data_IF_687981164310
#
_entry.id   IF_687981164310
#
_cell.length_a   1.000
_cell.length_b   1.000
_cell.length_c   1.000
_cell.angle_alpha   90.00
_cell.angle_beta   90.00
_cell.angle_gamma   90.00
#
_symmetry.space_group_name_H-M   'P 1'
#
loop_
_entity.id
_entity.type
_entity.pdbx_description
1 polymer ?
#
# COMPACT_ATOMS: atom_id res chain seq x y z
N UNK A 1 71.04 -60.33 18.10
CA UNK A 1 69.97 -60.27 18.89
C UNK A 1 69.36 -59.20 19.16
N UNK A 2 68.22 -59.14 18.70
CA UNK A 2 67.29 -58.26 19.25
C UNK A 2 66.91 -56.78 18.75
N UNK A 3 66.12 -56.74 17.52
CA UNK A 3 64.87 -55.73 17.78
C UNK A 3 65.30 -54.28 18.50
N UNK A 4 65.47 -53.15 17.31
CA UNK A 4 64.61 -51.73 17.71
C UNK A 4 64.15 -51.32 16.31
N UNK A 5 62.80 -51.55 15.90
CA UNK A 5 62.46 -51.05 15.07
C UNK A 5 61.51 -49.62 15.35
N UNK A 6 61.97 -48.13 15.34
CA UNK A 6 61.41 -47.17 15.50
C UNK A 6 60.20 -46.84 14.46
N UNK A 7 59.08 -46.74 15.38
CA UNK A 7 57.72 -46.46 14.50
C UNK A 7 57.70 -45.12 14.57
N UNK A 8 57.89 -44.53 13.17
CA UNK A 8 57.51 -42.97 13.19
C UNK A 8 56.23 -42.97 12.84
N UNK A 9 55.15 -42.82 13.47
CA UNK A 9 53.53 -42.17 13.19
C UNK A 9 53.53 -41.01 11.78
N UNK A 10 53.78 -40.66 10.72
CA UNK A 10 53.42 -39.82 10.29
C UNK A 10 52.18 -39.81 9.83
N UNK A 11 51.18 -38.79 10.88
CA UNK A 11 49.96 -38.70 10.79
C UNK A 11 49.74 -37.25 9.55
N UNK A 12 49.19 -37.50 8.43
CA UNK A 12 49.15 -36.47 7.30
C UNK A 12 47.68 -36.28 7.46
N UNK A 13 48.17 -34.90 8.18
CA UNK A 13 46.63 -34.42 8.27
C UNK A 13 46.16 -33.53 6.91
N UNK A 14 44.82 -34.37 5.92
CA UNK A 14 44.32 -33.47 5.11
C UNK A 14 43.56 -32.75 5.16
N UNK A 15 44.09 -31.39 5.21
CA UNK A 15 43.40 -30.03 5.35
C UNK A 15 42.29 -29.77 4.53
N UNK A 16 41.16 -30.52 4.27
CA UNK A 16 40.79 -30.31 2.81
C UNK A 16 39.93 -29.21 3.23
N UNK A 17 40.40 -27.92 2.77
CA UNK A 17 39.68 -26.34 3.02
C UNK A 17 38.75 -26.44 1.97
N UNK A 18 37.33 -26.94 2.04
CA UNK A 18 35.96 -26.97 1.19
C UNK A 18 36.24 -25.00 0.91
N UNK A 19 36.78 -24.35 -0.27
CA UNK A 19 36.87 -23.49 -0.38
C UNK A 19 35.19 -23.50 -0.99
N UNK A 20 34.50 -22.87 0.11
CA UNK A 20 33.03 -22.31 -0.28
C UNK A 20 33.05 -20.87 -1.67
N UNK A 21 32.78 -21.48 -2.47
CA UNK A 21 32.49 -20.57 -3.81
C UNK A 21 31.24 -19.99 -3.47
N UNK A 22 30.99 -18.82 -3.06
CA UNK A 22 30.46 -18.04 -2.79
C UNK A 22 29.68 -17.39 -4.32
N UNK A 23 29.38 -17.83 -4.99
CA UNK A 23 28.65 -17.12 -6.19
C UNK A 23 27.49 -16.48 -5.57
N UNK A 24 28.16 -15.07 -6.41
CA UNK A 24 27.60 -13.87 -5.78
C UNK A 24 26.72 -13.74 -6.88
N UNK A 25 25.19 -13.87 -6.53
CA UNK A 25 24.25 -13.56 -7.72
C UNK A 25 24.53 -12.47 -8.49
N UNK A 26 24.20 -12.63 -9.36
CA UNK A 26 24.17 -11.12 -10.41
C UNK A 26 22.90 -10.36 -10.16
N UNK A 27 22.66 -9.07 -9.63
CA UNK A 27 21.68 -8.51 -9.67
C UNK A 27 20.98 -8.44 -11.02
N UNK A 28 19.53 -8.60 -10.79
CA UNK A 28 18.83 -8.66 -12.25
C UNK A 28 18.65 -7.15 -13.23
N UNK A 29 18.20 -7.05 -13.76
CA UNK A 29 18.73 -5.92 -14.73
C UNK A 29 17.15 -5.87 -15.15
N UNK A 30 16.58 -3.81 -14.77
CA UNK A 30 15.14 -3.60 -15.50
C UNK A 30 15.17 -4.06 -16.80
N UNK A 31 13.51 -3.90 -16.83
CA UNK A 31 13.01 -4.27 -18.43
C UNK A 31 13.72 -2.54 -18.83
N UNK A 32 13.64 -2.78 -20.36
CA UNK A 32 13.76 -1.75 -20.99
C UNK A 32 12.39 -1.25 -21.48
N UNK A 33 11.91 0.07 -21.06
CA UNK A 33 10.89 0.51 -21.15
C UNK A 33 10.44 1.00 -22.89
N UNK A 34 9.36 0.37 -23.12
CA UNK A 34 8.32 0.74 -24.39
C UNK A 34 8.70 1.82 -25.00
N UNK A 35 8.55 1.60 -26.25
CA UNK A 35 9.02 3.67 -27.01
C UNK A 35 7.57 4.21 -27.09
N UNK A 36 7.72 5.59 -26.55
CA UNK A 36 6.58 6.48 -26.66
C UNK A 36 5.49 5.69 -25.38
N UNK A 37 5.93 5.84 -24.31
CA UNK A 37 5.29 5.49 -23.16
C UNK A 37 3.91 6.99 -22.73
N UNK A 38 2.95 6.89 -22.59
CA UNK A 38 2.09 7.35 -22.09
C UNK A 38 1.60 7.02 -20.84
N UNK A 39 1.73 7.79 -19.74
CA UNK A 39 1.53 7.71 -18.31
C UNK A 39 -0.13 8.23 -18.18
N UNK A 40 -1.08 7.00 -18.59
CA UNK A 40 -2.54 7.01 -18.62
C UNK A 40 -3.17 6.37 -17.56
N UNK A 41 -2.56 5.14 -17.30
CA UNK A 41 -3.40 3.69 -16.52
C UNK A 41 -3.55 2.96 -17.52
N UNK A 42 -2.83 2.86 -18.68
CA UNK A 42 -3.34 1.90 -19.41
C UNK A 42 -2.38 1.05 -19.64
N UNK A 43 -2.97 -0.36 -20.04
CA UNK A 43 -1.85 -1.67 -20.59
C UNK A 43 -1.26 -1.79 -21.88
N UNK A 44 -1.94 -0.55 -22.52
CA UNK A 44 -1.73 -0.55 -24.07
C UNK A 44 0.01 -0.69 -24.32
N UNK A 45 0.85 -0.16 -24.20
CA UNK A 45 2.36 -0.06 -24.17
C UNK A 45 2.77 -1.26 -23.81
N UNK A 46 2.58 -1.82 -22.39
CA UNK A 46 3.18 -2.50 -21.44
C UNK A 46 3.26 -4.03 -21.81
N UNK A 47 1.82 -4.14 -22.59
CA UNK A 47 1.28 -5.69 -23.15
C UNK A 47 1.81 -6.40 -22.37
N UNK A 48 2.42 -7.85 -22.41
CA UNK A 48 2.62 -8.83 -21.73
C UNK A 48 3.53 -8.58 -20.47
N UNK A 49 4.62 -7.59 -20.73
CA UNK A 49 5.54 -6.99 -20.36
C UNK A 49 5.74 -7.72 -18.37
N UNK A 50 4.39 -7.12 -17.77
CA UNK A 50 4.01 -6.90 -16.69
C UNK A 50 3.78 -8.67 -16.03
N UNK A 51 5.34 -9.08 -15.81
CA UNK A 51 5.49 -10.94 -15.31
C UNK A 51 6.20 -11.11 -14.29
N UNK A 52 6.12 -9.97 -13.48
CA UNK A 52 6.26 -9.68 -11.99
C UNK A 52 5.36 -9.77 -11.04
N UNK A 53 5.09 -11.17 -10.45
CA UNK A 53 4.63 -11.16 -8.90
C UNK A 53 5.15 -11.17 -7.41
N UNK A 54 4.84 -10.63 -6.89
CA UNK A 54 5.01 -10.67 -5.62
C UNK A 54 4.09 -11.02 -4.55
N UNK A 55 4.06 -12.57 -3.98
CA UNK A 55 3.28 -13.43 -3.15
C UNK A 55 3.05 -12.55 -2.14
N UNK A 56 3.80 -11.33 -1.19
CA UNK A 56 3.36 -11.12 -0.16
C UNK A 56 2.44 -10.17 -0.04
N UNK A 57 2.55 -9.32 -1.69
CA UNK A 57 1.48 -8.25 -1.74
C UNK A 57 0.52 -8.55 -3.03
N UNK A 58 0.73 -9.80 -3.31
CA UNK A 58 -0.04 -10.19 -4.52
C UNK A 58 0.14 -9.12 -5.82
N UNK A 59 1.28 -8.81 -5.57
CA UNK A 59 0.49 -7.11 -6.98
C UNK A 59 1.18 -8.13 -7.91
N UNK A 60 0.98 -8.02 -9.50
CA UNK A 60 1.61 -8.13 -10.30
C UNK A 60 1.95 -6.82 -10.62
N UNK A 61 3.36 -6.34 -11.56
CA UNK A 61 3.93 -5.60 -11.70
C UNK A 61 4.93 -6.17 -12.82
N UNK A 62 5.73 -4.73 -13.31
CA UNK A 62 7.07 -4.30 -13.73
C UNK A 62 7.69 -2.98 -13.09
N UNK A 63 9.12 -3.26 -13.38
CA UNK A 63 9.95 -2.16 -12.78
C UNK A 63 10.68 -1.89 -14.76
N UNK A 64 10.91 -0.71 -15.25
CA UNK A 64 11.76 -0.37 -16.32
C UNK A 64 12.20 0.53 -15.77
N UNK A 65 13.37 0.94 -16.86
CA UNK A 65 13.78 1.86 -17.56
C UNK A 65 13.66 2.64 -18.88
N UNK A 66 13.82 3.59 -18.85
CA UNK A 66 14.61 4.46 -20.14
C UNK A 66 15.64 5.29 -19.77
N UNK A 67 16.34 6.36 -20.66
CA UNK A 67 17.63 6.99 -20.59
C UNK A 67 17.29 8.22 -18.93
N UNK A 68 15.81 8.47 -19.05
CA UNK A 68 15.62 9.47 -18.16
C UNK A 68 14.10 9.27 -17.48
N UNK A 69 13.78 8.45 -17.12
CA UNK A 69 12.91 7.73 -16.05
C UNK A 69 13.27 6.16 -15.44
N UNK A 70 12.60 6.31 -14.43
CA UNK A 70 12.03 4.90 -13.82
C UNK A 70 10.81 4.64 -13.50
N UNK A 71 10.30 3.55 -14.10
CA UNK A 71 8.42 3.61 -13.92
C UNK A 71 8.76 1.92 -13.04
N UNK A 72 7.39 2.49 -12.46
CA UNK A 72 7.04 1.44 -12.17
C UNK A 72 5.31 1.07 -12.18
N UNK A 73 4.83 -0.24 -13.10
CA UNK A 73 3.30 -0.29 -13.17
C UNK A 73 3.04 -1.59 -12.43
N UNK A 74 2.03 -1.56 -12.15
CA UNK A 74 0.77 -2.54 -11.41
C UNK A 74 -0.12 -2.62 -11.90
N UNK A 75 -0.16 -3.99 -11.91
CA UNK A 75 -1.77 -4.89 -12.56
C UNK A 75 -2.48 -5.26 -11.23
N UNK A 76 -3.89 -4.95 -10.91
CA UNK A 76 -4.34 -6.02 -9.60
C UNK A 76 -6.11 -5.89 -10.32
N UNK A 77 -5.61 -7.52 -10.15
CA UNK A 77 -7.58 -7.59 -10.10
C UNK A 77 -7.69 -8.24 -8.50
N UNK A 78 -7.50 -8.40 -7.62
CA UNK A 78 -7.91 -8.90 -6.30
C UNK A 78 -8.74 -7.23 -5.52
N UNK A 79 -9.57 -7.66 -5.30
CA UNK A 79 -10.74 -6.77 -5.13
C UNK A 79 -10.48 -5.99 -4.15
N UNK A 80 -9.80 -6.86 -2.81
CA UNK A 80 -9.23 -5.69 -1.67
C UNK A 80 -7.70 -4.91 -1.97
N UNK A 81 -7.46 -5.77 -2.56
CA UNK A 81 -6.00 -4.89 -2.91
C UNK A 81 -6.56 -3.69 -3.56
N UNK A 82 -7.53 -3.44 -4.84
CA UNK A 82 -7.85 -2.11 -5.12
C UNK A 82 -8.22 -1.50 -4.49
N UNK A 83 -8.86 -1.53 -3.26
CA UNK A 83 -9.61 -0.92 -2.43
C UNK A 83 -8.70 -0.57 -1.21
N UNK A 84 -7.60 -0.91 -1.21
CA UNK A 84 -6.83 -0.88 -0.37
C UNK A 84 -5.47 0.59 -0.65
N UNK A 85 -5.44 0.06 -2.30
CA UNK A 85 -4.74 0.82 -3.17
C UNK A 85 -5.07 2.54 -3.43
N UNK A 86 -6.64 2.03 -3.39
CA UNK A 86 -7.35 3.37 -3.41
C UNK A 86 -7.66 4.19 -2.37
N UNK A 87 -7.23 3.55 -1.11
CA UNK A 87 -7.47 4.17 0.25
C UNK A 87 -6.06 4.81 0.58
N UNK A 88 -5.09 3.94 0.32
CA UNK A 88 -4.35 4.36 1.35
C UNK A 88 -2.87 4.55 0.10
N UNK A 89 -3.04 4.42 -0.82
CA UNK A 89 -2.29 4.50 -2.19
C UNK A 89 -0.52 3.36 -1.97
N UNK A 90 -0.11 3.61 -3.26
CA UNK A 90 1.40 2.88 -3.03
C UNK A 90 2.43 3.91 -2.89
N UNK A 91 3.36 3.45 -2.53
CA UNK A 91 4.38 4.48 -1.94
C UNK A 91 5.53 4.10 -2.93
N UNK A 92 6.45 4.18 -3.79
CA UNK A 92 7.72 3.84 -4.27
C UNK A 92 8.51 4.58 -3.61
N UNK A 93 9.96 3.53 -2.86
CA UNK A 93 10.35 4.55 -2.77
C UNK A 93 12.03 4.00 -2.82
N UNK A 94 12.87 4.88 -3.52
CA UNK A 94 14.01 4.24 -4.17
C UNK A 94 15.30 4.63 -3.56
N UNK A 95 16.32 3.94 -3.39
CA UNK A 95 17.37 3.75 -2.96
C UNK A 95 18.58 3.80 -3.94
N UNK A 96 19.18 5.00 -4.32
CA UNK A 96 20.69 4.34 -4.78
C UNK A 96 22.04 4.67 -4.18
N UNK A 97 22.00 4.74 -3.44
CA UNK A 97 22.98 4.89 -2.98
C UNK A 97 23.26 3.59 -1.56
N UNK A 98 23.99 2.78 -1.87
CA UNK A 98 24.31 1.73 -0.94
C UNK A 98 24.33 1.96 0.40
N UNK A 99 23.91 3.29 0.98
CA UNK A 99 23.73 3.49 2.58
C UNK A 99 22.68 3.47 3.13
N UNK A 100 22.16 3.67 4.28
CA UNK A 100 21.05 2.91 4.39
C UNK A 100 20.14 4.40 4.88
N UNK A 101 20.36 5.59 3.94
CA UNK A 101 19.57 7.06 4.82
C UNK A 101 19.58 8.22 3.71
N UNK A 102 19.31 7.50 2.25
CA UNK A 102 18.50 8.74 1.29
C UNK A 102 17.58 7.81 0.44
N UNK A 103 16.45 8.08 1.25
CA UNK A 103 14.91 7.38 0.28
C UNK A 103 14.18 8.63 -0.27
N UNK A 104 14.22 8.40 -1.62
CA UNK A 104 13.69 9.03 -2.70
C UNK A 104 12.28 8.45 -2.60
N UNK A 105 10.96 9.20 -2.35
CA UNK A 105 9.70 8.66 -2.30
C UNK A 105 9.02 9.20 -3.29
N UNK A 106 7.83 8.69 -4.23
CA UNK A 106 6.74 9.12 -4.78
C UNK A 106 5.76 7.83 -3.98
N UNK A 107 4.14 8.76 -3.82
CA UNK A 107 3.26 8.02 -3.36
C UNK A 107 2.12 8.98 -4.24
N UNK A 108 1.08 7.83 -4.50
CA UNK A 108 0.04 7.72 -5.75
C UNK A 108 -1.12 6.92 -5.45
N UNK A 109 -2.20 6.76 -5.68
CA UNK A 109 -2.93 8.65 -5.49
C UNK A 109 -2.93 8.81 -4.03
N UNK A 110 -2.90 10.03 -3.22
CA UNK A 110 -3.00 10.54 -1.96
C UNK A 110 -4.48 9.81 -1.67
N UNK A 111 -4.70 9.66 -0.29
CA UNK A 111 -6.19 9.21 0.05
C UNK A 111 -6.24 10.56 0.12
N UNK A 112 -7.99 10.64 0.16
CA UNK A 112 -8.63 11.18 0.49
C UNK A 112 -9.38 11.12 1.96
N UNK A 113 -9.02 11.37 3.12
CA UNK A 113 -9.48 11.84 4.15
C UNK A 113 -11.18 11.52 4.09
N UNK A 114 -11.53 12.69 3.37
CA UNK A 114 -13.27 12.88 3.56
C UNK A 114 -14.02 11.69 2.85
N UNK A 115 -13.48 11.46 1.36
CA UNK A 115 -13.78 9.82 0.31
C UNK A 115 -13.85 9.15 2.12
N UNK A 116 -12.71 8.36 2.54
CA UNK A 116 -12.85 7.54 3.61
C UNK A 116 -13.44 7.49 4.39
N UNK A 117 -13.85 8.29 5.02
CA UNK A 117 -15.02 9.10 5.93
C UNK A 117 -16.69 8.84 5.55
N UNK A 118 -16.52 8.83 4.13
CA UNK A 118 -17.75 8.72 3.48
C UNK A 118 -18.10 7.43 3.61
N UNK A 119 -19.33 6.87 4.12
CA UNK A 119 -20.31 5.51 4.19
C UNK A 119 -20.55 5.08 2.41
N UNK A 120 -20.17 4.10 2.30
CA UNK A 120 -20.27 3.76 0.84
C UNK A 120 -22.16 3.19 0.94
N UNK A 121 -22.46 3.86 0.03
CA UNK A 121 -24.55 4.01 -0.23
C UNK A 121 -24.23 2.52 -0.70
N UNK A 122 -25.80 1.92 -0.49
CA UNK A 122 -25.98 0.74 -0.84
C UNK A 122 -25.93 0.70 -2.06
N UNK A 123 -25.94 1.73 -2.95
CA UNK A 123 -26.17 1.84 -4.19
C UNK A 123 -25.18 1.97 -5.12
N UNK A 124 -24.01 2.25 -4.17
CA UNK A 124 -22.63 1.77 -5.21
C UNK A 124 -21.67 0.54 -5.26
N UNK A 125 -23.05 -0.92 -5.38
CA UNK A 125 -22.46 -1.91 -5.88
C UNK A 125 -21.21 -2.84 -4.84
N UNK A 126 -20.78 -3.57 -5.47
CA UNK A 126 -19.07 -4.46 -5.03
C UNK A 126 -18.68 -3.54 -5.13
N UNK A 127 -18.59 -2.81 -6.29
CA UNK A 127 -17.41 -2.24 -7.38
C UNK A 127 -16.68 -0.64 -6.55
N UNK A 128 -14.99 -0.60 -6.60
CA UNK A 128 -14.25 0.16 -5.61
C UNK A 128 -14.71 1.57 -7.04
N UNK A 129 -15.14 2.53 -6.40
CA UNK A 129 -15.47 3.75 -7.08
C UNK A 129 -14.09 3.64 -8.00
N UNK A 130 -13.86 4.49 -9.10
CA UNK A 130 -12.99 5.04 -9.88
C UNK A 130 -12.99 6.57 -8.80
N UNK A 131 -12.02 6.83 -8.81
CA UNK A 131 -11.83 7.77 -8.09
C UNK A 131 -12.22 9.25 -8.58
N UNK A 132 -12.57 9.99 -7.76
CA UNK A 132 -13.21 11.59 -8.64
C UNK A 132 -11.83 11.68 -9.18
N UNK A 133 -12.05 12.47 -9.96
CA UNK A 133 -10.84 13.49 -11.22
C UNK A 133 -10.24 13.94 -10.15
N UNK A 134 -10.18 14.97 -9.03
CA UNK A 134 -10.02 15.89 -8.24
C UNK A 134 -8.83 14.50 -7.34
N UNK A 135 -9.13 13.09 -7.15
CA UNK A 135 -8.50 12.46 -5.78
C UNK A 135 -7.16 12.25 -6.92
N UNK A 136 -7.03 11.89 -8.06
CA UNK A 136 -5.90 11.34 -9.23
C UNK A 136 -5.15 12.62 -9.65
N UNK A 137 -5.01 13.63 -8.61
CA UNK A 137 -4.26 15.01 -9.80
C UNK A 137 -3.10 15.43 -8.78
N UNK A 138 -3.09 14.39 -7.39
CA UNK A 138 -2.30 14.77 -6.34
C UNK A 138 -0.93 13.79 -6.11
N UNK A 139 0.44 14.42 -6.41
CA UNK A 139 1.54 13.22 -5.92
C UNK A 139 1.88 13.49 -4.53
N UNK A 140 2.45 12.91 -3.43
CA UNK A 140 3.02 13.04 -2.70
C UNK A 140 4.59 12.37 -2.88
N UNK A 141 5.72 13.73 -3.14
CA UNK A 141 6.49 13.31 -3.12
C UNK A 141 7.89 13.64 -1.80
N UNK A 142 8.99 12.70 -0.99
CA UNK A 142 9.86 13.27 -0.62
C UNK A 142 11.53 12.92 -0.70
N UNK A 143 12.05 13.41 -0.28
CA UNK A 143 13.91 13.44 -0.13
C UNK A 143 13.85 13.83 -1.57
N UNK A 144 13.67 14.54 -2.36
CA UNK A 144 13.82 15.66 -3.71
C UNK A 144 14.37 16.77 -3.51
N UNK A 145 15.33 17.27 -3.70
CA UNK A 145 15.99 18.37 -3.26
C UNK A 145 15.83 19.19 -4.09
N UNK A 146 14.90 19.19 -5.30
CA UNK A 146 14.67 20.61 -6.17
C UNK A 146 13.30 20.56 -6.01
N UNK A 147 12.64 19.90 -5.26
CA UNK A 147 11.25 20.11 -5.64
C UNK A 147 10.67 20.88 -4.08
N UNK A 148 9.85 21.68 -4.60
CA UNK A 148 9.63 22.59 -3.25
C UNK A 148 8.70 22.17 -2.23
N UNK A 149 7.47 21.33 -2.84
CA UNK A 149 6.19 21.66 -2.25
C UNK A 149 6.29 19.79 -1.71
N UNK A 150 6.19 18.66 -0.90
CA UNK A 150 5.76 17.98 -0.81
C UNK A 150 4.81 17.07 -1.42
N UNK A 151 3.71 17.43 -2.10
CA UNK A 151 2.74 17.60 -2.65
C UNK A 151 2.88 18.47 -3.66
N UNK A 152 2.44 18.01 -5.22
CA UNK A 152 2.56 18.37 -6.42
C UNK A 152 1.40 17.88 -7.24
N UNK A 153 1.22 18.60 -8.07
CA UNK A 153 0.24 17.95 -9.06
C UNK A 153 0.53 16.89 -10.41
N UNK A 154 -0.23 16.36 -11.13
CA UNK A 154 0.10 15.34 -11.84
C UNK A 154 1.06 15.82 -13.18
N UNK A 155 0.36 17.04 -13.11
CA UNK A 155 0.25 18.53 -14.06
C UNK A 155 2.23 19.23 -13.86
N UNK A 156 2.73 18.63 -12.37
CA UNK A 156 4.06 19.34 -12.39
C UNK A 156 4.82 19.73 -13.76
N UNK A 157 6.13 20.71 -13.24
CA UNK A 157 6.84 21.02 -14.09
C UNK A 157 8.39 20.12 -14.08
N UNK A 158 8.12 19.75 -12.42
CA UNK A 158 8.97 18.51 -12.24
C UNK A 158 9.61 17.18 -12.93
N UNK A 159 8.25 17.07 -13.68
CA UNK A 159 8.61 15.65 -14.53
C UNK A 159 8.47 14.39 -14.08
N UNK A 160 7.47 13.99 -12.61
CA UNK A 160 6.73 13.22 -11.81
C UNK A 160 5.12 13.09 -12.97
N UNK A 161 5.47 11.56 -13.40
CA UNK A 161 3.52 11.67 -13.24
C UNK A 161 3.45 10.20 -13.12
N UNK A 162 2.13 10.03 -12.86
CA UNK A 162 1.27 9.08 -12.05
C UNK A 162 -0.26 9.42 -12.83
N UNK A 163 -0.42 7.93 -13.06
CA UNK A 163 -2.08 7.30 -13.28
C UNK A 163 -2.12 6.26 -12.44
N UNK A 164 -3.62 6.03 -12.74
CA UNK A 164 -4.42 5.02 -12.20
C UNK A 164 -5.64 4.99 -13.27
N UNK A 165 -5.98 3.60 -13.37
CA UNK A 165 -7.56 3.14 -14.59
C UNK A 165 -7.92 2.79 -13.73
N UNK A 166 -8.68 1.81 -14.65
CA UNK A 166 -9.52 0.93 -14.62
C UNK A 166 -9.85 0.24 -16.14
N UNK A 167 -9.53 -1.28 -16.08
CA UNK A 167 -10.02 -1.44 -17.29
C UNK A 167 -11.56 -2.07 -17.70
N UNK A 168 -11.98 -2.50 -18.81
CA UNK A 168 -13.01 -2.70 -18.90
C UNK A 168 -13.59 -3.94 -18.07
N UNK A 169 -12.42 -4.66 -17.25
CA UNK A 169 -13.50 -6.04 -16.60
C UNK A 169 -12.68 -5.29 -15.09
N UNK A 170 -13.02 -3.82 -14.88
CA UNK A 170 -12.65 -3.21 -13.42
C UNK A 170 -11.44 -3.70 -12.83
N UNK A 171 -10.53 -4.04 -13.64
CA UNK A 171 -8.99 -4.31 -13.14
C UNK A 171 -8.61 -2.91 -12.86
N UNK A 172 -7.67 -2.39 -11.82
CA UNK A 172 -6.71 -1.62 -11.34
C UNK A 172 -5.63 -1.76 -12.57
N UNK A 173 -5.32 -0.32 -13.16
CA UNK A 173 -3.63 -0.37 -13.67
C UNK A 173 -3.18 0.90 -12.59
N UNK A 174 -2.14 0.86 -12.64
CA UNK A 174 -1.43 1.74 -11.58
C UNK A 174 -0.20 1.67 -12.47
N UNK A 175 0.43 3.42 -12.59
CA UNK A 175 1.75 3.72 -13.76
C UNK A 175 1.99 4.77 -12.53
N UNK A 176 3.07 4.64 -12.79
CA UNK A 176 4.39 5.92 -12.78
C UNK A 176 5.42 6.19 -12.99
N UNK A 177 6.08 7.57 -13.70
CA UNK A 177 7.25 7.76 -13.87
C UNK A 177 8.23 8.54 -12.85
N UNK A 178 9.33 8.34 -12.74
CA UNK A 178 10.51 9.22 -11.64
C UNK A 178 11.29 9.92 -12.82
N UNK A 179 11.69 10.77 -12.77
CA UNK A 179 12.73 10.99 -13.65
C UNK A 179 14.34 10.74 -12.59
N UNK A 180 14.85 10.05 -13.41
CA UNK A 180 16.37 9.50 -12.90
C UNK A 180 17.29 10.44 -12.47
N UNK A 181 17.16 11.93 -13.08
CA UNK A 181 18.39 12.97 -12.69
C UNK A 181 17.84 12.89 -10.93
N UNK A 182 16.64 12.82 -10.44
CA UNK A 182 16.27 13.57 -9.26
C UNK A 182 16.43 12.99 -8.46
N UNK A 183 16.89 11.42 -8.45
CA UNK A 183 17.66 10.24 -7.56
C UNK A 183 19.20 11.09 -7.13
N UNK A 184 19.58 11.80 -8.40
CA UNK A 184 20.83 12.17 -7.58
C UNK A 184 22.12 11.03 -7.51
N UNK A 185 21.54 9.77 -9.04
CA UNK A 185 22.84 8.27 -8.84
C UNK A 185 24.24 9.22 -8.88
N UNK A 186 24.59 9.14 -8.21
CA UNK A 186 26.35 8.96 -8.22
C UNK A 186 27.00 7.99 -8.71
N UNK A 187 27.53 7.73 -9.43
CA UNK A 187 28.25 6.52 -10.89
C UNK A 187 29.15 5.83 -9.47
N UNK A 188 28.71 4.35 -9.71
CA UNK A 188 29.06 3.56 -8.35
C UNK A 188 30.34 2.46 -9.42
N UNK A 189 31.45 2.73 -9.18
CA UNK A 189 32.16 1.92 -9.76
C UNK A 189 32.34 0.18 -9.01
N UNK A 190 31.71 0.01 -8.27
CA UNK A 190 31.62 -1.17 -8.09
C UNK A 190 29.93 -1.75 -8.35
N UNK A 191 29.39 -0.54 -8.08
CA UNK A 191 27.92 -0.90 -8.45
C UNK A 191 27.34 -0.81 -8.85
N UNK A 192 27.27 -0.75 -10.24
CA UNK A 192 27.38 0.81 -11.32
C UNK A 192 25.49 0.55 -11.77
N UNK A 193 25.09 1.72 -11.59
CA UNK A 193 23.62 2.34 -11.56
C UNK A 193 22.65 0.91 -10.50
N UNK A 194 23.06 0.06 -9.61
CA UNK A 194 22.06 -0.57 -8.67
C UNK A 194 21.13 0.21 -7.91
N UNK A 195 20.10 -0.14 -8.14
CA UNK A 195 18.70 0.48 -6.75
C UNK A 195 18.28 -0.39 -6.24
N UNK A 196 17.94 -0.34 -4.84
CA UNK A 196 16.91 -0.81 -4.41
C UNK A 196 15.78 -0.03 -4.37
N UNK A 197 14.78 -0.95 -4.55
CA UNK A 197 13.24 0.03 -4.68
C UNK A 197 12.13 -0.67 -4.18
N UNK A 198 11.13 -0.01 -2.53
CA UNK A 198 10.68 -0.46 -2.58
C UNK A 198 9.42 -0.48 -2.65
N UNK A 199 8.45 -0.91 -2.79
CA UNK A 199 6.99 -0.66 -3.49
C UNK A 199 6.02 -1.44 -2.28
N UNK A 200 5.52 -0.37 -1.54
CA UNK A 200 4.89 -0.22 -0.20
C UNK A 200 3.49 0.18 -0.85
N UNK A 201 2.45 -1.17 -0.42
CA UNK A 201 0.94 -1.11 -0.38
C UNK A 201 0.44 -0.29 0.80
N UNK A 202 0.09 0.97 0.82
CA UNK A 202 -0.02 1.79 2.20
C UNK A 202 -1.00 1.84 3.19
N UNK A 203 -1.07 1.33 4.65
CA UNK A 203 -2.37 0.85 5.37
C UNK A 203 -3.34 2.37 4.94
N UNK A 204 -4.62 2.02 5.61
CA UNK A 204 -5.57 2.83 5.67
C UNK A 204 -5.24 3.61 7.04
N UNK A 205 -4.95 4.64 7.82
CA UNK A 205 -5.02 5.49 8.77
C UNK A 205 -6.07 5.30 9.33
N UNK A 206 -6.66 5.01 10.91
CA UNK A 206 -8.11 5.17 11.17
C UNK A 206 -7.98 6.72 11.66
N UNK A 207 -8.86 7.36 10.90
CA UNK A 207 -9.04 8.71 11.83
C UNK A 207 -9.36 8.94 12.97
N UNK A 208 -8.50 9.44 13.93
CA UNK A 208 -8.86 10.10 15.37
C UNK A 208 -9.73 10.47 15.20
N UNK A 209 -10.80 9.64 16.29
CA UNK A 209 -11.79 10.14 16.44
C UNK A 209 -12.84 8.75 16.77
N UNK A 210 -12.73 7.43 16.32
CA UNK A 210 -13.07 5.83 15.84
C UNK A 210 -13.93 5.67 17.21
N UNK A 211 -12.71 5.83 17.88
CA UNK A 211 -12.89 5.64 19.41
C UNK A 211 -13.54 6.67 20.15
N UNK A 212 -15.24 6.31 19.65
CA UNK A 212 -16.48 7.32 21.07
C UNK A 212 -15.48 6.36 22.22
N UNK A 213 -15.37 7.38 22.83
CA UNK A 213 -15.60 7.11 24.65
C UNK A 213 -17.48 6.81 24.07
N UNK A 214 -17.60 5.45 24.53
CA UNK A 214 -19.23 5.27 25.16
C UNK A 214 -18.93 5.49 26.76
N UNK A 215 -18.73 6.26 27.43
CA UNK A 215 -18.90 6.27 28.22
C UNK A 215 -19.43 7.73 28.48
N UNK A 216 -20.10 8.51 28.12
CA UNK A 216 -20.98 9.75 28.20
C UNK A 216 -21.96 10.26 27.88
N UNK A 217 -22.89 9.80 28.12
CA UNK A 217 -24.27 10.01 27.38
C UNK A 217 -25.47 8.99 27.79
N UNK A 218 -25.51 8.96 29.01
CA UNK A 218 -26.69 9.02 29.82
C UNK A 218 -27.17 10.27 30.33
N UNK A 219 -27.95 11.07 29.13
CA UNK A 219 -28.35 12.14 29.65
C UNK A 219 -30.10 11.80 29.89
N UNK A 220 -30.26 11.45 30.82
CA UNK A 220 -31.61 11.01 31.24
C UNK A 220 -31.64 12.04 32.40
N UNK A 221 -31.67 13.21 32.14
CA UNK A 221 -32.36 13.88 33.13
C UNK A 221 -33.18 13.86 34.70
N UNK A 222 -31.91 13.43 35.78
CA UNK A 222 -32.75 13.08 37.21
C UNK A 222 -33.10 14.45 37.63
N UNK A 223 -34.44 15.47 37.09
CA UNK A 223 -34.79 16.38 37.89
C UNK A 223 -35.72 15.96 38.80
N UNK A 224 -35.05 17.25 40.28
CA UNK A 224 -35.31 16.15 41.34
C UNK A 224 -36.75 16.78 42.09
N UNK A 225 -36.91 15.98 43.17
CA UNK A 225 -38.20 15.81 43.80
C UNK A 225 -38.21 17.62 44.98
N UNK A 226 -39.36 17.80 44.58
CA UNK A 226 -39.83 18.87 45.28
C UNK A 226 -40.71 19.95 44.16
N UNK A 227 -42.57 19.39 44.77
CA UNK A 227 -42.85 20.65 44.30
C UNK A 227 -44.46 20.18 44.51
N UNK A 228 -45.30 21.11 45.53
CA UNK A 228 -46.25 20.61 45.91
C UNK A 228 -47.66 21.39 45.33
N UNK A 229 -48.92 20.62 45.43
CA UNK A 229 -49.77 21.46 44.87
C UNK A 229 -50.24 21.93 44.01
N UNK A 230 -51.46 21.53 43.80
CA UNK A 230 -52.48 22.30 43.08
C UNK A 230 -53.27 22.16 41.81
N UNK A 231 -54.51 20.66 42.23
CA UNK A 231 -55.74 21.43 41.46
C UNK A 231 -56.48 20.64 40.30
N UNK A 232 -57.05 19.80 39.83
CA UNK A 232 -58.31 19.69 39.26
C UNK A 232 -58.72 19.32 38.30
N UNK A 233 -60.01 18.29 38.23
CA UNK A 233 -60.61 17.43 37.05
C UNK A 233 -59.84 16.58 36.60
N UNK A 234 -60.42 15.49 35.99
CA UNK A 234 -62.23 15.22 35.80
C UNK A 234 -62.13 14.76 34.22
N UNK A 235 -62.62 13.16 34.14
CA UNK A 235 -63.14 12.77 33.25
C UNK A 235 -61.74 11.75 32.50
N UNK A 236 -61.79 10.37 31.75
CA UNK A 236 -63.33 9.62 31.48
C UNK A 236 -62.60 8.36 31.14
N UNK A 237 -62.18 7.35 30.79
CA UNK A 237 -62.45 6.20 30.59
C UNK A 237 -62.15 5.86 28.71
N UNK A 238 -61.29 5.04 28.60
CA UNK A 238 -61.72 4.56 27.49
C UNK A 238 -60.68 3.30 27.31
N UNK A 239 -60.56 2.25 27.58
CA UNK A 239 -60.00 0.93 27.61
C UNK A 239 -60.14 0.92 25.93
N UNK A 240 -58.71 0.27 25.51
CA UNK A 240 -59.11 0.39 24.24
C UNK A 240 -56.79 -0.42 23.64
N UNK A 241 -56.84 -1.94 23.69
CA UNK A 241 -55.70 -2.24 23.51
C UNK A 241 -55.49 -3.49 22.38
N UNK A 242 -56.24 -3.55 21.73
CA UNK A 242 -56.12 -4.90 21.39
C UNK A 242 -55.18 -4.94 20.46
N UNK A 243 -54.69 -6.22 20.09
CA UNK A 243 -53.75 -6.71 18.59
C UNK A 243 -52.60 -6.79 19.01
N UNK A 244 -52.11 -8.43 18.29
CA UNK A 244 -51.70 -8.77 17.47
C UNK A 244 -49.60 -8.59 17.74
N UNK A 245 -49.05 -9.79 17.87
CA UNK A 245 -48.51 -10.32 17.14
C UNK A 245 -47.72 -9.93 16.14
N UNK A 246 -46.32 -10.44 16.47
CA UNK A 246 -44.99 -10.90 15.53
C UNK A 246 -43.96 -9.49 15.82
N UNK A 247 -43.04 -10.12 15.66
CA UNK A 247 -42.28 -11.27 15.44
C UNK A 247 -40.88 -11.63 15.67
N UNK A 248 -40.23 -12.20 16.25
CA UNK A 248 -38.88 -12.44 16.18
C UNK A 248 -37.77 -11.74 15.24
N UNK A 249 -36.71 -10.74 15.59
CA UNK A 249 -36.02 -10.92 15.24
C UNK A 249 -34.41 -10.69 16.40
N UNK A 250 -33.67 -11.86 16.08
CA UNK A 250 -32.88 -11.93 16.79
C UNK A 250 -31.64 -11.27 15.83
N UNK A 251 -31.14 -10.41 16.38
CA UNK A 251 -29.73 -9.56 15.99
C UNK A 251 -28.56 -11.09 16.10
N UNK A 252 -28.46 -11.59 15.85
CA UNK A 252 -27.80 -12.65 15.41
C UNK A 252 -25.89 -11.92 15.41
N UNK A 253 -25.14 -12.43 15.98
CA UNK A 253 -23.93 -11.58 15.50
C UNK A 253 -22.88 -11.77 14.28
N UNK A 254 -22.59 -10.67 14.50
CA UNK A 254 -21.59 -10.42 12.96
C UNK A 254 -20.32 -9.47 13.48
N UNK A 255 -19.83 -9.59 14.78
CA UNK A 255 -18.78 -8.70 15.48
C UNK A 255 -17.47 -9.01 15.43
N UNK A 256 -17.15 -10.38 14.72
CA UNK A 256 -15.63 -11.08 14.30
C UNK A 256 -15.03 -10.39 13.00
N UNK A 257 -15.99 -10.46 11.80
CA UNK A 257 -15.89 -10.00 10.49
C UNK A 257 -15.13 -8.76 10.17
N UNK A 258 -15.25 -7.97 10.72
CA UNK A 258 -15.17 -6.71 10.46
C UNK A 258 -13.86 -6.05 11.09
N UNK A 259 -13.74 -6.61 11.50
CA UNK A 259 -12.51 -6.19 13.20
C UNK A 259 -11.15 -6.79 11.95
N UNK A 260 -11.53 -8.26 11.95
CA UNK A 260 -10.20 -8.60 10.64
C UNK A 260 -10.06 -7.96 9.38
N UNK A 261 -10.96 -7.34 8.89
CA UNK A 261 -11.07 -6.87 7.48
C UNK A 261 -10.45 -5.64 7.69
N UNK A 262 -10.95 -4.86 8.85
CA UNK A 262 -9.84 -3.47 8.87
C UNK A 262 -8.61 -3.90 9.49
N UNK A 263 -8.07 -4.75 10.21
CA UNK A 263 -6.88 -5.02 10.58
C UNK A 263 -5.83 -5.17 9.29
N UNK A 264 -6.37 -6.43 8.60
CA UNK A 264 -5.67 -6.30 6.93
C UNK A 264 -5.23 -4.88 6.32
N UNK A 265 -6.35 -4.39 6.10
CA UNK A 265 -6.15 -3.36 5.94
C UNK A 265 -5.75 -1.65 5.88
N UNK A 266 -5.33 -1.49 7.84
CA UNK A 266 -4.59 -0.88 8.35
C UNK A 266 -3.32 -1.32 8.21
N UNK A 267 -2.79 -2.07 7.87
CA UNK A 267 -1.32 -2.55 8.01
C UNK A 267 -0.74 -1.64 5.88
N UNK A 268 0.68 -1.43 6.53
CA UNK A 268 0.97 -1.69 5.05
C UNK A 268 1.92 -2.63 4.57
N UNK A 269 1.66 -3.31 3.75
CA UNK A 269 2.34 -4.56 3.25
C UNK A 269 3.66 -4.10 1.92
N UNK A 270 4.64 -4.07 1.99
CA UNK A 270 5.95 -4.10 1.36
C UNK A 270 6.64 -5.18 0.99
N UNK A 271 7.30 -5.03 0.06
CA UNK A 271 8.78 -5.52 -0.97
C UNK A 271 9.86 -4.80 -1.00
N UNK A 272 10.85 -5.32 -1.37
CA UNK A 272 12.39 -4.72 -1.88
C UNK A 272 12.49 -5.66 -3.11
N UNK A 273 12.87 -4.64 -4.23
CA UNK A 273 13.70 -5.30 -5.56
C UNK A 273 14.71 -4.76 -5.83
N UNK A 274 16.35 -5.41 -5.62
CA UNK A 274 17.24 -4.76 -6.13
C UNK A 274 17.42 -5.03 -7.63
N UNK A 275 17.86 -4.13 -8.38
CA UNK A 275 17.57 -4.13 -9.66
C UNK A 275 18.42 -3.09 -10.13
N UNK A 276 19.52 -3.27 -11.22
CA UNK A 276 20.32 -2.75 -12.14
C UNK A 276 19.76 -1.99 -13.02
N UNK A 277 20.10 -0.72 -13.65
CA UNK A 277 19.97 0.02 -14.58
C UNK A 277 20.03 -0.62 -16.29
N UNK A 278 18.79 -0.87 -17.00
CA UNK A 278 19.12 -1.30 -18.05
C UNK A 278 19.38 -0.15 -18.62
N UNK A 279 20.54 -0.36 -19.79
CA UNK A 279 21.62 0.09 -20.79
C UNK A 279 20.80 0.42 -22.31
N UNK A 280 20.83 1.69 -22.60
CA UNK A 280 19.63 2.22 -23.83
C UNK A 280 20.91 2.17 -24.48
#
# INVERSE_FOLDING_TARGET
MVSIIKYAFILSLFSGIALQANAQEKTPTMQKAPANITIDGRMTEWGDSLALYDPKTKLNYAIANDDTMLYVVAFVSDRQLKRKIMAGGITISVNGEGKKHKVYSMTYPIPDKAALMSRPSPEDGDDVKRPSLIESTSIRVAGFKDVESDVITTSNTYGFKAAINFDDKHNLVYETAIPLKMLYLKPNKKKENELAINISINGIERPSGANGDRRGGMEGGGIGGGGGMGGGGGMGGMGGGGGHRGGGGHRGGGEGGGQQQFGDMAQPTDFWVELTLAKH
#
